data_IF_298907407598
#
_entry.id   IF_298907407598
#
_cell.length_a   1.000
_cell.length_b   1.000
_cell.length_c   1.000
_cell.angle_alpha   90.00
_cell.angle_beta   90.00
_cell.angle_gamma   90.00
#
_symmetry.space_group_name_H-M   'P 1'
#
loop_
_entity.id
_entity.type
_entity.pdbx_description
1 polymer ?
#
# COMPACT_ATOMS: atom_id res chain seq x y z
N UNK A 1 6.46 12.80 9.30
CA UNK A 1 5.27 12.67 9.65
C UNK A 1 5.91 11.15 10.50
N UNK A 2 5.20 11.76 11.77
CA UNK A 2 4.59 11.09 13.22
C UNK A 2 3.73 11.00 13.39
N UNK A 3 2.77 9.53 13.97
CA UNK A 3 1.51 9.18 13.38
C UNK A 3 0.85 10.44 14.76
N UNK A 4 -0.78 10.13 14.81
CA UNK A 4 -1.65 11.43 15.03
C UNK A 4 -1.67 10.68 16.73
N UNK A 5 -1.06 9.58 17.27
CA UNK A 5 -0.75 8.93 18.62
C UNK A 5 0.08 10.42 19.07
N UNK A 6 1.09 11.02 18.76
CA UNK A 6 1.69 12.01 18.74
C UNK A 6 1.15 13.27 18.54
N UNK A 7 0.70 13.13 17.24
CA UNK A 7 0.16 14.90 16.92
C UNK A 7 -1.25 14.48 16.77
N UNK A 8 -1.86 14.92 17.64
CA UNK A 8 -3.58 14.70 17.61
C UNK A 8 -4.14 14.88 15.95
N UNK A 9 -3.15 16.52 15.36
CA UNK A 9 -3.94 17.20 13.93
C UNK A 9 -3.45 16.36 12.67
N UNK A 10 -2.66 15.26 12.69
CA UNK A 10 -2.72 14.32 12.24
C UNK A 10 -3.88 13.10 11.78
N UNK A 11 -4.43 13.25 13.13
CA UNK A 11 -6.12 12.29 13.01
C UNK A 11 -6.85 12.96 11.81
N UNK A 12 -7.25 12.47 11.07
CA UNK A 12 -8.42 12.82 10.15
C UNK A 12 -9.55 14.03 10.56
N UNK A 13 -10.53 12.77 11.55
CA UNK A 13 -11.66 13.45 11.98
C UNK A 13 -11.41 15.03 12.89
N UNK A 14 -10.22 15.21 13.80
CA UNK A 14 -9.87 16.40 14.12
C UNK A 14 -9.23 17.41 13.11
N UNK A 15 -8.43 17.03 12.69
CA UNK A 15 -7.97 17.68 11.25
C UNK A 15 -9.44 18.46 10.40
N UNK A 16 -10.84 17.62 9.84
CA UNK A 16 -11.95 18.32 9.50
C UNK A 16 -12.35 19.24 10.79
N UNK A 17 -12.51 18.61 12.16
CA UNK A 17 -13.31 19.58 13.03
C UNK A 17 -12.83 20.75 12.92
N UNK A 18 -11.16 20.79 12.57
CA UNK A 18 -10.56 21.96 12.51
C UNK A 18 -10.42 22.71 11.60
N UNK A 19 -11.85 22.68 10.42
CA UNK A 19 -11.79 23.06 9.76
C UNK A 19 -10.55 23.42 8.62
N UNK A 20 -9.52 21.79 8.54
CA UNK A 20 -8.28 21.49 7.14
C UNK A 20 -9.53 21.19 6.24
N UNK A 21 -9.37 21.85 5.18
CA UNK A 21 -9.87 21.10 3.97
C UNK A 21 -9.57 20.08 2.97
N UNK A 22 -8.17 20.00 3.08
CA UNK A 22 -7.52 18.60 2.55
C UNK A 22 -6.66 18.08 3.63
N UNK A 23 -6.73 16.84 3.87
CA UNK A 23 -5.90 15.86 4.63
C UNK A 23 -4.68 15.30 3.87
N UNK A 24 -3.85 15.60 4.74
CA UNK A 24 -2.63 14.94 3.61
C UNK A 24 -1.79 13.65 5.15
N UNK A 25 -1.88 12.81 5.41
CA UNK A 25 -1.01 11.86 6.39
C UNK A 25 -0.38 10.68 6.06
N UNK A 26 0.53 10.16 6.32
CA UNK A 26 -0.09 8.14 6.55
C UNK A 26 -0.82 7.39 6.01
N UNK A 27 -1.65 7.75 6.69
CA UNK A 27 -3.10 7.08 6.74
C UNK A 27 -3.64 7.12 5.02
N UNK A 28 -4.03 5.85 4.64
CA UNK A 28 -4.53 5.55 3.14
C UNK A 28 -6.13 6.11 3.24
N UNK A 29 -6.25 6.58 4.24
CA UNK A 29 -8.19 7.11 4.50
C UNK A 29 -7.81 8.63 4.35
N UNK A 30 -6.73 9.38 4.20
CA UNK A 30 -6.16 10.73 3.73
C UNK A 30 -6.90 11.00 2.63
N UNK A 31 -7.22 12.26 2.01
CA UNK A 31 -7.71 12.16 0.46
C UNK A 31 -6.53 12.43 -0.15
N UNK A 32 -5.79 12.46 0.64
CA UNK A 32 -3.64 11.96 -0.37
C UNK A 32 -2.85 11.59 0.43
N UNK A 33 -3.33 10.51 1.04
CA UNK A 33 -2.08 9.52 1.64
C UNK A 33 -0.90 10.07 1.12
N UNK A 34 0.45 10.08 2.20
CA UNK A 34 1.87 10.27 1.97
C UNK A 34 2.51 9.70 2.89
N UNK A 35 2.78 8.16 1.67
CA UNK A 35 3.43 7.27 2.20
C UNK A 35 4.98 7.44 2.46
N UNK A 36 5.74 6.39 3.04
CA UNK A 36 7.10 5.80 3.57
C UNK A 36 7.77 5.37 2.34
N UNK A 37 6.78 5.08 1.11
CA UNK A 37 7.46 3.64 -0.04
C UNK A 37 6.98 4.64 -1.79
N UNK A 38 8.52 4.34 -2.22
CA UNK A 38 8.67 4.79 -3.76
C UNK A 38 9.38 3.31 -4.41
N UNK A 39 9.79 3.47 -5.73
CA UNK A 39 10.07 2.31 -6.65
C UNK A 39 11.32 3.50 -6.53
N UNK A 40 11.18 4.98 -6.95
CA UNK A 40 12.09 5.60 -7.68
C UNK A 40 13.16 5.79 -5.54
N UNK A 41 12.97 5.91 -4.46
CA UNK A 41 13.42 5.56 -3.52
C UNK A 41 13.96 4.84 -2.76
N UNK A 42 13.21 3.23 -2.74
CA UNK A 42 13.55 2.38 -2.75
C UNK A 42 13.88 1.22 -3.38
N UNK A 43 15.33 0.63 -3.82
CA UNK A 43 15.40 -0.57 -4.15
C UNK A 43 15.00 -1.97 -3.95
N UNK A 44 13.52 -2.40 -3.55
CA UNK A 44 12.47 -3.00 -3.03
C UNK A 44 12.92 -4.49 -3.86
N UNK A 45 13.46 -3.92 -4.87
CA UNK A 45 13.64 -5.37 -6.11
C UNK A 45 14.79 -5.78 -5.85
N UNK A 46 15.92 -5.04 -4.97
CA UNK A 46 17.63 -5.21 -5.34
C UNK A 46 17.30 -6.61 -4.72
N UNK A 47 18.51 -7.65 -5.13
CA UNK A 47 18.63 -9.12 -4.57
C UNK A 47 19.39 -9.48 -3.15
N UNK A 48 18.59 -10.07 -2.20
CA UNK A 48 19.36 -9.80 -1.08
C UNK A 48 20.51 -10.63 -1.04
N UNK A 49 21.53 -10.00 -0.02
CA UNK A 49 23.27 -9.91 0.13
C UNK A 49 23.10 -11.19 0.82
N UNK A 50 24.02 -12.00 1.02
CA UNK A 50 24.41 -13.14 2.29
C UNK A 50 24.64 -12.70 3.44
N UNK A 51 23.85 -13.06 4.82
CA UNK A 51 23.84 -13.24 5.83
C UNK A 51 24.98 -13.05 6.66
N UNK A 52 25.36 -12.13 7.34
CA UNK A 52 27.19 -12.52 7.87
C UNK A 52 26.81 -12.56 9.06
N UNK A 53 26.25 -11.78 9.49
CA UNK A 53 25.60 -11.69 11.36
C UNK A 53 25.59 -12.64 11.81
N UNK A 54 25.98 -13.00 13.13
CA UNK A 54 25.49 -14.00 14.16
C UNK A 54 24.41 -13.68 14.74
N UNK A 55 24.33 -12.69 15.40
CA UNK A 55 22.83 -11.94 15.49
C UNK A 55 21.74 -12.23 14.69
N UNK A 56 20.68 -12.27 14.96
CA UNK A 56 19.57 -13.07 14.48
C UNK A 56 18.89 -11.95 14.02
N UNK A 57 18.91 -10.60 14.87
CA UNK A 57 17.74 -8.97 14.13
C UNK A 57 18.96 -8.13 14.69
N UNK A 58 18.68 -7.18 13.90
CA UNK A 58 19.20 -5.72 13.94
C UNK A 58 18.26 -4.48 14.48
N UNK A 59 18.42 -3.73 15.60
CA UNK A 59 17.50 -2.54 15.54
C UNK A 59 18.11 -1.27 15.54
N UNK A 60 17.13 -0.29 15.15
CA UNK A 60 17.90 1.17 15.08
C UNK A 60 16.71 1.95 15.66
N UNK A 61 16.62 1.69 16.89
CA UNK A 61 15.54 2.62 18.15
C UNK A 61 16.41 3.34 18.32
N UNK A 62 15.98 5.27 18.29
CA UNK A 62 16.31 5.95 19.19
C UNK A 62 15.76 6.76 19.96
N UNK A 63 14.11 6.32 19.66
CA UNK A 63 12.97 7.31 20.56
C UNK A 63 12.77 6.33 21.46
N UNK A 64 13.11 6.49 22.73
CA UNK A 64 13.22 5.09 23.36
C UNK A 64 11.53 4.97 24.39
N UNK A 65 10.93 6.04 24.57
CA UNK A 65 9.54 6.80 24.91
C UNK A 65 8.42 6.86 23.52
N UNK A 66 8.13 5.43 23.11
CA UNK A 66 7.43 5.48 22.82
C UNK A 66 6.11 4.49 22.98
N UNK A 67 4.57 4.97 22.28
CA UNK A 67 3.24 4.91 23.23
C UNK A 67 2.90 3.95 22.47
N UNK A 68 4.35 3.07 22.54
CA UNK A 68 3.69 1.66 22.69
C UNK A 68 4.83 0.40 23.31
N UNK A 69 4.75 -0.69 23.25
CA UNK A 69 5.24 -1.81 24.24
C UNK A 69 6.72 -2.42 23.51
N UNK A 70 7.03 -1.57 22.52
CA UNK A 70 7.82 -2.08 21.48
C UNK A 70 9.41 -2.49 22.26
N UNK A 71 9.74 -1.57 22.90
CA UNK A 71 10.62 -1.76 23.76
C UNK A 71 10.64 -3.05 24.49
N UNK A 72 9.47 -3.08 25.51
CA UNK A 72 8.93 -4.11 26.52
C UNK A 72 8.77 -5.41 25.42
N UNK A 73 8.55 -5.45 24.15
CA UNK A 73 8.61 -6.64 23.25
C UNK A 73 9.68 -7.19 23.23
N UNK A 74 11.01 -6.15 22.26
CA UNK A 74 12.59 -6.37 22.15
C UNK A 74 13.06 -7.07 23.64
N UNK A 75 13.08 -6.65 24.78
CA UNK A 75 13.47 -7.02 25.79
C UNK A 75 13.12 -8.64 25.47
N UNK A 76 11.48 -8.72 26.00
CA UNK A 76 11.08 -10.19 25.90
C UNK A 76 11.66 -10.60 25.10
N UNK A 77 11.73 -10.73 23.46
CA UNK A 77 12.25 -11.24 22.47
C UNK A 77 13.75 -11.99 22.48
N UNK A 78 14.77 -10.76 23.35
CA UNK A 78 15.77 -11.07 23.97
C UNK A 78 15.90 -12.61 24.61
N UNK A 79 14.86 -12.27 25.84
CA UNK A 79 15.03 -13.45 26.97
C UNK A 79 14.15 -14.74 26.19
N UNK A 80 13.87 -14.70 25.22
CA UNK A 80 13.21 -15.94 24.65
C UNK A 80 14.49 -16.68 24.04
N UNK A 81 15.43 -15.50 23.89
CA UNK A 81 16.85 -15.88 22.91
C UNK A 81 16.91 -15.54 21.73
N UNK A 82 16.00 -14.41 21.35
CA UNK A 82 16.43 -13.94 19.68
C UNK A 82 17.80 -12.98 20.03
N UNK A 83 18.71 -13.35 19.29
CA UNK A 83 19.56 -12.66 19.73
C UNK A 83 19.35 -11.19 18.75
N UNK A 84 19.46 -10.09 19.24
CA UNK A 84 19.29 -8.57 18.92
C UNK A 84 20.37 -7.79 19.24
N UNK A 85 20.90 -7.02 17.66
CA UNK A 85 21.88 -6.14 18.27
C UNK A 85 21.20 -4.70 17.89
N UNK A 86 21.50 -4.11 18.78
CA UNK A 86 20.91 -3.07 19.36
C UNK A 86 21.97 -1.53 18.76
N UNK A 87 21.77 -0.76 17.36
CA UNK A 87 22.35 -0.13 17.12
C UNK A 87 21.97 1.50 17.43
N UNK A 88 21.10 1.88 17.99
CA UNK A 88 20.20 3.22 18.40
C UNK A 88 20.79 3.64 19.27
N UNK A 89 19.93 4.44 20.16
CA UNK A 89 19.85 4.83 21.56
C UNK A 89 19.28 4.18 22.45
N UNK A 90 18.53 3.25 22.12
CA UNK A 90 17.76 2.60 23.08
C UNK A 90 18.43 0.88 23.33
N UNK A 91 18.35 0.09 24.73
CA UNK A 91 19.26 -0.77 24.76
C UNK A 91 20.65 -0.88 24.07
N UNK A 92 21.21 -0.32 23.46
CA UNK A 92 22.29 0.24 23.03
C UNK A 92 23.50 -1.06 23.42
N UNK A 93 23.33 -2.19 22.67
CA UNK A 93 24.37 -3.14 22.91
C UNK A 93 25.47 -3.23 22.06
N UNK A 94 25.45 -2.40 21.04
CA UNK A 94 26.56 -2.49 20.23
C UNK A 94 27.08 -0.95 19.90
N UNK A 95 28.47 -1.02 20.72
CA UNK A 95 29.75 0.39 20.11
C UNK A 95 29.82 0.51 19.01
N UNK A 96 29.40 2.09 18.99
CA UNK A 96 29.32 2.63 17.47
C UNK A 96 28.86 2.92 16.22
N UNK A 97 27.52 2.09 16.64
CA UNK A 97 26.60 2.01 16.05
C UNK A 97 25.98 2.71 15.21
N UNK A 98 26.03 4.13 16.11
CA UNK A 98 25.17 5.14 15.46
C UNK A 98 25.86 5.73 14.39
N UNK A 99 27.50 5.02 14.19
CA UNK A 99 28.08 6.46 13.03
C UNK A 99 28.17 5.02 11.57
N UNK A 100 27.12 3.87 11.99
CA UNK A 100 27.35 3.24 10.86
C UNK A 100 25.76 3.09 9.84
N UNK A 101 26.74 2.81 8.54
CA UNK A 101 25.16 3.02 7.81
C UNK A 101 24.03 1.97 8.02
N UNK A 102 22.69 2.61 8.27
CA UNK A 102 21.78 1.57 8.86
C UNK A 102 21.31 0.66 7.59
N UNK A 103 21.41 0.95 6.32
CA UNK A 103 20.74 0.17 5.20
C UNK A 103 22.15 -0.74 5.11
N UNK A 104 23.28 -0.26 4.73
CA UNK A 104 23.87 -1.37 4.69
C UNK A 104 24.19 -2.26 5.76
N UNK A 105 24.26 -2.12 7.00
CA UNK A 105 24.06 -3.01 8.14
C UNK A 105 23.01 -3.68 8.57
N UNK A 106 21.67 -3.55 7.74
CA UNK A 106 20.84 -4.23 8.17
C UNK A 106 20.59 -5.39 7.06
N UNK A 107 21.22 -5.32 5.50
CA UNK A 107 21.67 -6.21 4.68
C UNK A 107 22.36 -7.41 5.32
N UNK A 108 23.27 -6.92 6.22
CA UNK A 108 24.10 -8.54 6.84
C UNK A 108 23.25 -9.38 8.19
N UNK A 109 21.81 -8.79 8.24
CA UNK A 109 21.33 -9.95 9.01
C UNK A 109 20.08 -10.38 8.55
N UNK A 110 19.74 -11.53 9.20
CA UNK A 110 18.22 -12.15 8.50
C UNK A 110 17.60 -11.42 8.92
N UNK A 111 17.08 -10.82 10.39
CA UNK A 111 15.84 -9.89 10.63
C UNK A 111 16.34 -8.32 10.81
N UNK A 112 15.32 -7.56 10.49
CA UNK A 112 15.28 -5.90 10.93
C UNK A 112 13.97 -5.99 11.53
N UNK A 113 14.79 -5.05 13.12
CA UNK A 113 13.52 -4.73 13.92
C UNK A 113 12.53 -3.38 13.08
N UNK A 114 11.50 -3.61 12.70
CA UNK A 114 10.83 -2.60 12.17
C UNK A 114 9.77 -2.08 13.03
N UNK A 115 10.24 -1.73 14.31
CA UNK A 115 9.48 -1.27 15.21
C UNK A 115 8.62 0.11 15.31
N UNK A 116 7.92 0.44 15.27
CA UNK A 116 6.69 1.95 15.03
C UNK A 116 6.78 2.24 16.07
N UNK A 117 6.59 3.57 16.63
CA UNK A 117 6.38 4.56 17.72
C UNK A 117 4.85 4.62 18.27
N UNK A 118 4.02 3.79 17.30
CA UNK A 118 2.56 3.72 17.86
C UNK A 118 2.01 2.72 17.29
N UNK A 119 0.87 2.33 17.74
CA UNK A 119 0.18 1.22 16.99
C UNK A 119 -1.01 1.50 16.27
N UNK A 120 -0.64 2.53 15.34
CA UNK A 120 -1.86 3.52 14.73
C UNK A 120 -1.98 2.64 12.99
N UNK A 121 -3.20 2.34 12.60
CA UNK A 121 -3.64 2.11 10.89
C UNK A 121 -3.07 3.20 10.07
N UNK A 122 -2.31 1.94 9.38
CA UNK A 122 -1.43 2.71 8.49
C UNK A 122 -0.44 3.56 8.77
N UNK A 123 0.34 3.26 9.75
CA UNK A 123 0.70 4.34 10.08
C UNK A 123 2.52 3.18 9.81
N UNK A 124 2.81 3.16 8.73
CA UNK A 124 4.25 2.37 8.34
C UNK A 124 5.12 3.05 7.65
N UNK A 125 6.25 3.04 7.99
CA UNK A 125 7.59 3.92 8.06
C UNK A 125 8.57 3.43 7.39
N UNK A 126 9.58 4.61 7.19
CA UNK A 126 10.70 3.71 6.61
C UNK A 126 11.14 2.30 7.31
N UNK A 127 11.17 2.19 8.21
CA UNK A 127 11.61 1.18 8.67
C UNK A 127 11.04 -0.21 8.34
N UNK A 128 10.18 -0.43 8.18
CA UNK A 128 9.89 -1.36 6.84
C UNK A 128 10.14 -1.42 5.72
N UNK A 129 9.94 -0.40 5.32
CA UNK A 129 10.76 -0.82 3.46
C UNK A 129 11.90 -0.62 3.28
N UNK A 130 12.91 0.10 4.92
CA UNK A 130 14.46 -0.12 4.35
C UNK A 130 14.27 -1.59 5.16
N UNK A 131 13.55 -2.53 5.56
CA UNK A 131 14.31 -3.83 5.91
C UNK A 131 13.48 -4.84 4.68
N UNK A 132 12.74 -4.28 4.01
CA UNK A 132 12.26 -4.87 2.42
C UNK A 132 13.67 -4.69 1.36
N UNK A 133 14.38 -3.35 1.64
CA UNK A 133 15.19 -3.57 0.40
C UNK A 133 16.94 -3.93 0.98
N UNK A 134 16.62 -3.95 2.70
CA UNK A 134 17.77 -5.23 3.03
C UNK A 134 18.01 -6.28 2.78
N UNK A 135 16.71 -6.48 2.09
CA UNK A 135 16.67 -8.13 1.73
C UNK A 135 16.52 -8.71 3.34
N UNK A 136 15.97 -8.04 4.18
CA UNK A 136 15.86 -8.90 5.17
C UNK A 136 14.78 -9.34 5.87
N UNK A 137 13.90 -10.22 6.83
CA UNK A 137 12.71 -10.24 7.15
C UNK A 137 12.56 -9.47 8.47
N UNK A 138 10.84 -8.24 8.16
CA UNK A 138 10.98 -7.51 9.20
C UNK A 138 10.30 -7.89 9.83
N UNK A 139 10.69 -7.81 11.17
CA UNK A 139 10.22 -7.60 12.87
C UNK A 139 9.37 -6.82 12.76
N UNK A 140 7.87 -6.85 12.94
CA UNK A 140 6.62 -5.76 13.35
C UNK A 140 6.08 -5.14 14.49
N UNK A 141 6.42 -4.65 15.27
CA UNK A 141 5.18 -4.10 16.09
C UNK A 141 5.06 -2.65 15.42
N UNK A 142 3.38 -2.48 15.16
CA UNK A 142 2.98 -1.26 14.92
C UNK A 142 1.23 -1.09 14.20
N UNK A 143 1.36 -1.34 12.81
CA UNK A 143 -0.44 -0.67 12.52
C UNK A 143 -0.95 -2.01 12.88
N UNK A 144 -2.19 -2.29 13.24
CA UNK A 144 -2.69 -3.94 13.20
C UNK A 144 -3.01 -4.19 11.75
N UNK A 145 -3.25 -3.38 10.85
CA UNK A 145 -3.42 -3.62 9.06
C UNK A 145 -1.86 -3.84 8.16
N UNK A 146 -0.48 -4.17 9.25
CA UNK A 146 0.63 -4.31 8.41
C UNK A 146 1.02 -5.10 7.31
N UNK A 147 -0.21 -6.38 7.10
CA UNK A 147 -0.25 -6.88 6.06
C UNK A 147 -0.58 -6.50 4.43
N UNK A 148 -1.63 -5.66 5.10
CA UNK A 148 -1.73 -4.82 3.70
C UNK A 148 -0.68 -3.96 3.03
N UNK A 149 0.35 -3.81 3.83
CA UNK A 149 2.34 -3.39 3.04
C UNK A 149 3.11 -4.75 3.18
N UNK A 150 2.44 -5.77 3.01
CA UNK A 150 3.48 -7.06 3.07
C UNK A 150 3.58 -7.51 1.41
N UNK A 151 4.53 -7.36 1.10
CA UNK A 151 4.89 -7.98 -0.19
C UNK A 151 4.26 -9.13 -0.90
N UNK A 152 4.32 -9.97 0.24
CA UNK A 152 3.88 -11.64 0.13
C UNK A 152 3.03 -11.98 1.88
N UNK A 153 2.15 -12.54 2.46
CA UNK A 153 1.63 -13.48 3.15
C UNK A 153 2.77 -13.76 4.11
N UNK A 154 4.20 -14.21 3.99
CA UNK A 154 5.02 -15.27 4.65
C UNK A 154 6.26 -13.89 5.06
N UNK A 155 6.08 -12.73 4.12
CA UNK A 155 7.25 -11.81 4.34
C UNK A 155 7.36 -11.19 5.19
N UNK A 156 6.75 -11.08 6.46
CA UNK A 156 7.26 -10.61 7.72
C UNK A 156 6.71 -11.54 8.97
N UNK A 157 7.52 -11.27 10.50
CA UNK A 157 6.57 -11.45 11.90
C UNK A 157 6.33 -10.54 12.08
N UNK A 158 5.00 -10.65 12.53
CA UNK A 158 4.28 -9.77 13.24
C UNK A 158 3.66 -9.95 14.68
N UNK A 159 4.01 -8.54 15.48
CA UNK A 159 4.13 -9.03 16.78
C UNK A 159 2.91 -7.89 17.56
N UNK A 160 1.92 -8.09 17.82
CA UNK A 160 0.82 -7.21 17.80
C UNK A 160 0.48 -6.43 19.38
N UNK A 161 0.98 -7.88 20.17
CA UNK A 161 1.11 -7.00 21.91
C UNK A 161 1.93 -8.34 22.44
N UNK A 162 2.28 -8.06 23.61
CA UNK A 162 3.15 -8.90 24.59
C UNK A 162 2.97 -10.00 24.69
N UNK A 163 2.19 -10.61 24.19
CA UNK A 163 1.22 -12.16 24.38
C UNK A 163 1.73 -12.92 23.58
N UNK A 164 1.84 -12.38 22.16
CA UNK A 164 2.43 -13.04 21.37
C UNK A 164 4.00 -13.58 20.58
N UNK A 165 4.84 -12.62 22.18
CA UNK A 165 6.49 -12.63 22.19
C UNK A 165 6.83 -13.89 21.94
N UNK A 166 6.24 -15.09 22.54
CA UNK A 166 6.32 -16.32 22.27
C UNK A 166 6.55 -16.92 21.71
N UNK A 167 5.48 -17.15 20.55
CA UNK A 167 4.87 -17.39 19.71
C UNK A 167 5.72 -16.76 18.45
N UNK A 168 6.38 -15.69 18.53
CA UNK A 168 6.96 -14.81 17.06
C UNK A 168 8.22 -15.47 17.55
N UNK A 169 9.21 -15.27 19.09
CA UNK A 169 10.19 -16.01 18.67
C UNK A 169 10.83 -17.21 18.54
N UNK A 170 9.86 -18.37 19.21
CA UNK A 170 9.96 -19.70 18.43
C UNK A 170 9.58 -19.78 16.65
N UNK A 171 9.05 -18.90 16.01
CA UNK A 171 9.03 -18.73 14.21
C UNK A 171 9.92 -18.12 13.89
N UNK A 172 11.05 -17.03 14.56
CA UNK A 172 12.13 -16.58 14.26
C UNK A 172 13.13 -17.63 14.39
N UNK A 173 13.41 -18.25 15.20
CA UNK A 173 14.26 -19.36 15.79
C UNK A 173 14.05 -20.35 14.70
N UNK A 174 12.62 -20.41 14.02
CA UNK A 174 12.49 -21.59 13.43
C UNK A 174 13.09 -21.64 11.44
N UNK A 175 12.69 -20.18 11.19
CA UNK A 175 13.15 -19.16 10.27
C UNK A 175 14.56 -19.08 10.35
N UNK A 176 15.19 -19.08 11.48
CA UNK A 176 17.03 -18.89 11.52
C UNK A 176 17.48 -20.15 11.41
N UNK A 177 16.63 -21.33 11.99
CA UNK A 177 17.56 -22.85 11.64
C UNK A 177 16.76 -23.42 10.39
N UNK A 178 16.09 -22.90 9.87
CA UNK A 178 15.74 -23.30 8.58
C UNK A 178 15.59 -22.35 7.40
N UNK A 179 16.80 -22.75 6.27
CA UNK A 179 17.00 -22.59 5.59
C UNK A 179 16.22 -22.02 4.12
N UNK A 180 15.13 -23.77 3.96
CA UNK A 180 14.28 -22.91 2.98
C UNK A 180 13.16 -22.53 3.50
N UNK A 181 12.88 -22.31 4.87
CA UNK A 181 11.60 -21.84 5.21
C UNK A 181 12.20 -20.34 5.47
N UNK A 182 13.35 -19.81 5.39
CA UNK A 182 13.57 -18.58 5.44
C UNK A 182 13.89 -18.04 4.29
N UNK A 183 14.80 -18.72 3.01
CA UNK A 183 14.56 -18.57 1.54
C UNK A 183 12.75 -18.29 1.26
N UNK A 184 11.84 -18.96 1.53
CA UNK A 184 10.80 -18.66 1.06
C UNK A 184 9.97 -17.15 1.81
N UNK A 185 10.03 -16.64 2.12
CA UNK A 185 9.99 -15.08 3.09
C UNK A 185 10.38 -14.33 2.29
N UNK A 186 11.34 -14.68 1.59
CA UNK A 186 12.13 -13.93 0.22
C UNK A 186 11.78 -13.70 -1.10
N UNK A 187 11.16 -15.25 -1.42
CA UNK A 187 10.55 -15.28 -2.94
C UNK A 187 10.01 -14.20 -3.74
N UNK A 188 9.15 -13.40 -2.74
CA UNK A 188 8.49 -12.39 -3.82
C UNK A 188 9.70 -11.54 -3.97
N UNK A 189 10.95 -12.00 -3.36
CA UNK A 189 12.33 -10.56 -4.80
C UNK A 189 12.72 -11.42 -5.82
N UNK A 190 12.53 -12.31 -6.01
CA UNK A 190 12.31 -13.59 -7.58
C UNK A 190 10.81 -13.28 -8.36
N UNK A 191 10.07 -13.93 -7.63
CA UNK A 191 8.64 -14.14 -8.09
C UNK A 191 8.02 -12.52 -8.67
N UNK A 192 8.43 -11.45 -7.78
CA UNK A 192 7.45 -10.66 -7.93
C UNK A 192 6.84 -10.66 -6.55
N UNK A 193 6.51 -9.12 -6.34
CA UNK A 193 5.17 -9.06 -5.03
C UNK A 193 4.08 -9.31 -6.08
N UNK A 194 3.21 -9.33 -4.37
CA UNK A 194 1.42 -9.25 -4.71
C UNK A 194 0.93 -8.27 -5.40
N UNK A 195 0.12 -8.33 -6.06
CA UNK A 195 -0.65 -7.34 -7.24
C UNK A 195 -0.98 -6.52 -5.50
N UNK A 196 -1.79 -6.01 -4.59
CA UNK A 196 -1.64 -5.47 -3.74
C UNK A 196 -0.95 -4.41 -3.29
N UNK A 197 0.74 -5.10 -2.71
CA UNK A 197 1.73 -4.54 -2.93
C UNK A 197 2.43 -3.46 -4.28
N UNK A 198 2.13 -4.23 -5.38
CA UNK A 198 2.24 -3.59 -6.63
C UNK A 198 1.36 -2.13 -6.42
N UNK A 199 -0.01 -2.37 -6.63
CA UNK A 199 -1.19 -1.23 -6.39
C UNK A 199 -0.57 0.15 -5.36
N UNK A 200 -0.42 -0.70 -4.30
CA UNK A 200 0.19 0.47 -3.21
C UNK A 200 1.47 0.99 -3.63
N UNK A 201 2.15 0.76 -4.14
CA UNK A 201 3.67 1.16 -4.15
C UNK A 201 3.70 2.13 -5.30
N UNK A 202 2.61 1.66 -6.42
CA UNK A 202 2.31 2.18 -7.33
C UNK A 202 1.73 3.82 -7.05
N UNK A 203 0.88 4.03 -5.85
CA UNK A 203 0.28 5.42 -5.56
C UNK A 203 1.53 6.51 -5.56
N UNK A 204 2.92 5.56 -5.35
CA UNK A 204 3.90 6.88 -5.45
C UNK A 204 4.38 7.17 -6.46
N UNK A 205 4.20 6.68 -7.42
CA UNK A 205 4.52 6.79 -8.95
C UNK A 205 4.38 8.19 -9.33
N UNK A 206 3.30 8.73 -8.69
CA UNK A 206 2.93 10.22 -8.96
C UNK A 206 3.09 11.13 -7.83
N UNK A 207 4.00 11.76 -7.34
CA UNK A 207 4.60 12.35 -6.37
C UNK A 207 3.06 13.42 -5.41
N UNK A 208 3.16 13.34 -4.29
CA UNK A 208 2.38 13.91 -3.11
C UNK A 208 1.74 14.85 -3.51
N UNK A 209 2.77 16.06 -3.82
CA UNK A 209 1.90 17.03 -4.60
C UNK A 209 0.91 17.21 -5.86
N UNK A 210 1.52 16.38 -6.70
CA UNK A 210 0.51 16.19 -7.81
C UNK A 210 -0.62 15.20 -7.77
N UNK A 211 0.20 14.54 -6.80
CA UNK A 211 -1.84 13.78 -6.44
C UNK A 211 -2.60 14.88 -5.48
N UNK A 212 -2.24 15.52 -5.02
CA UNK A 212 -2.80 16.88 -4.47
C UNK A 212 -3.35 17.46 -5.80
N UNK A 213 -2.96 18.21 -6.13
CA UNK A 213 -3.41 18.72 -8.07
C UNK A 213 -4.74 17.99 -8.43
N UNK A 214 -4.30 16.87 -8.69
CA UNK A 214 -5.02 15.58 -8.94
C UNK A 214 -6.25 15.76 -8.44
N UNK A 215 -6.37 15.60 -6.80
CA UNK A 215 -7.27 15.77 -5.85
C UNK A 215 -8.54 17.21 -6.18
N UNK A 216 -7.41 17.88 -5.86
CA UNK A 216 -8.29 19.58 -6.07
C UNK A 216 -8.95 19.81 -7.24
N UNK A 217 -8.31 19.39 -8.55
CA UNK A 217 -8.79 19.46 -9.60
C UNK A 217 -10.26 18.77 -9.71
N UNK A 218 -10.32 17.79 -9.22
CA UNK A 218 -11.30 16.50 -9.63
C UNK A 218 -12.48 17.27 -8.49
N UNK A 219 -12.50 17.72 -7.53
CA UNK A 219 -12.97 18.09 -6.86
C UNK A 219 -13.84 19.69 -7.21
N UNK A 220 -13.14 20.05 -7.81
CA UNK A 220 -13.72 21.18 -8.52
C UNK A 220 -14.47 21.14 -10.04
N UNK A 221 -13.50 20.25 -10.35
CA UNK A 221 -14.87 19.22 -11.75
C UNK A 221 -16.24 18.98 -11.04
N UNK A 222 -15.75 18.13 -10.23
CA UNK A 222 -17.22 17.37 -9.89
C UNK A 222 -17.99 18.67 -9.22
N UNK A 223 -17.89 19.92 -8.91
CA UNK A 223 -19.01 20.69 -8.09
C UNK A 223 -19.39 21.48 -9.49
N UNK A 224 -18.62 21.65 -10.85
CA UNK A 224 -18.92 22.77 -11.33
C UNK A 224 -19.95 21.25 -12.93
N UNK A 225 -19.74 19.89 -12.56
CA UNK A 225 -20.43 19.18 -13.35
C UNK A 225 -21.88 18.89 -12.36
N UNK A 226 -21.75 18.97 -11.17
CA UNK A 226 -23.08 19.14 -10.58
C UNK A 226 -23.93 20.11 -10.75
N UNK A 227 -23.76 21.28 -11.30
CA UNK A 227 -24.27 22.61 -11.34
C UNK A 227 -24.35 22.39 -12.80
N UNK A 228 -23.89 21.76 -13.77
CA UNK A 228 -23.83 21.87 -15.12
C UNK A 228 -24.95 20.94 -15.18
N UNK A 229 -25.99 21.15 -17.06
CA UNK A 229 -26.94 20.29 -17.41
C UNK A 229 -26.97 19.11 -17.33
N UNK A 230 -27.74 17.61 -16.99
CA UNK A 230 -26.69 16.11 -17.18
C UNK A 230 -27.08 16.16 -18.79
N UNK A 231 -26.39 15.64 -19.36
CA UNK A 231 -26.06 14.59 -19.90
C UNK A 231 -26.86 13.51 -20.29
N UNK A 232 -27.30 12.79 -21.13
CA UNK A 232 -28.25 11.50 -20.83
C UNK A 232 -26.81 10.28 -21.29
N UNK A 233 -26.98 9.60 -19.82
CA UNK A 233 -25.46 8.54 -19.98
C UNK A 233 -26.43 7.32 -20.27
N UNK A 234 -27.50 7.32 -20.73
CA UNK A 234 -28.60 6.20 -20.55
C UNK A 234 -29.39 6.22 -21.94
N UNK A 235 -28.93 5.21 -22.78
CA UNK A 235 -29.86 5.36 -24.09
C UNK A 235 -30.67 3.91 -24.03
N UNK A 236 -32.30 3.52 -24.31
CA UNK A 236 -32.76 2.69 -24.45
C UNK A 236 -33.63 2.61 -25.89
N UNK A 237 -33.16 1.45 -26.89
CA UNK A 237 -33.38 1.52 -28.01
C UNK A 237 -34.92 1.14 -28.14
N UNK A 238 -35.56 1.25 -29.57
CA UNK A 238 -36.67 0.79 -29.89
C UNK A 238 -37.03 -0.84 -29.66
N UNK A 239 -36.26 -1.53 -29.46
CA UNK A 239 -36.34 -3.00 -29.16
C UNK A 239 -36.56 -3.44 -27.63
N UNK A 240 -35.51 -2.33 -26.81
CA UNK A 240 -35.42 -2.49 -25.50
C UNK A 240 -34.00 -2.63 -24.91
N UNK A 241 -33.03 -2.50 -25.77
CA UNK A 241 -31.78 -2.78 -25.57
C UNK A 241 -31.56 -1.56 -24.49
N UNK A 242 -31.06 -1.40 -23.79
CA UNK A 242 -30.22 -0.39 -23.10
C UNK A 242 -28.69 -0.22 -22.94
N UNK A 243 -28.49 1.01 -23.47
CA UNK A 243 -26.75 0.94 -23.68
C UNK A 243 -26.40 1.80 -22.61
N UNK A 244 -25.12 1.60 -21.76
CA UNK A 244 -24.97 2.62 -20.44
C UNK A 244 -23.69 3.00 -21.24
N UNK A 245 -23.57 4.69 -21.00
CA UNK A 245 -22.42 5.40 -20.87
C UNK A 245 -21.73 5.65 -19.35
N UNK A 246 -20.58 4.53 -19.51
CA UNK A 246 -19.46 5.13 -18.20
C UNK A 246 -18.72 5.64 -18.38
N UNK A 247 -17.64 6.81 -17.54
CA UNK A 247 -16.36 7.02 -17.73
C UNK A 247 -15.24 6.37 -16.73
N UNK A 248 -14.23 6.34 -17.57
CA UNK A 248 -13.42 5.46 -16.25
C UNK A 248 -12.07 6.34 -16.67
N UNK A 249 -11.26 5.97 -15.35
CA UNK A 249 -9.84 6.34 -15.56
C UNK A 249 -8.50 5.87 -14.94
N UNK A 250 -7.63 5.34 -15.09
CA UNK A 250 -6.56 4.93 -14.12
C UNK A 250 -6.41 6.18 -13.14
N UNK A 251 -6.67 5.50 -11.61
CA UNK A 251 -5.87 6.26 -10.42
C UNK A 251 -4.85 7.35 -11.00
N UNK A 252 -4.77 8.40 -10.55
CA UNK A 252 -3.57 8.98 -10.60
C UNK A 252 -3.59 9.57 -12.20
N UNK A 253 -4.43 9.61 -12.96
CA UNK A 253 -4.81 10.81 -14.11
C UNK A 253 -6.11 11.55 -13.45
N UNK A 254 -6.22 12.42 -14.15
CA UNK A 254 -6.96 13.70 -14.08
C UNK A 254 -7.90 13.57 -15.42
N UNK A 255 -8.07 12.88 -16.93
CA UNK A 255 -8.81 12.54 -17.78
C UNK A 255 -9.30 11.41 -18.03
N UNK A 256 -10.78 11.35 -18.28
CA UNK A 256 -11.32 10.20 -18.29
C UNK A 256 -11.81 9.67 -19.72
N UNK A 257 -12.01 8.55 -20.16
CA UNK A 257 -12.29 7.75 -21.06
C UNK A 257 -13.48 7.26 -20.99
N UNK A 258 -14.18 7.19 -22.24
CA UNK A 258 -16.26 6.83 -22.58
C UNK A 258 -15.74 5.25 -22.10
N UNK A 259 -16.43 4.59 -21.91
CA UNK A 259 -16.94 3.36 -22.27
C UNK A 259 -18.36 2.93 -22.34
N UNK A 260 -18.94 2.22 -23.22
CA UNK A 260 -20.12 1.97 -23.38
C UNK A 260 -20.93 0.39 -23.11
N UNK A 261 -21.34 0.14 -22.43
CA UNK A 261 -22.14 -1.46 -22.27
C UNK A 261 -23.16 -1.56 -21.94
N UNK A 262 -24.15 -2.27 -22.60
CA UNK A 262 -25.31 -2.97 -23.12
C UNK A 262 -25.86 -3.44 -21.62
N UNK A 263 -26.90 -3.40 -21.40
CA UNK A 263 -27.44 -3.52 -20.03
C UNK A 263 -27.63 -5.04 -20.12
N UNK A 264 -27.46 -5.90 -20.87
CA UNK A 264 -27.86 -7.00 -20.72
C UNK A 264 -26.48 -7.89 -20.89
N UNK A 265 -25.27 -7.04 -21.16
CA UNK A 265 -24.11 -7.92 -20.66
C UNK A 265 -23.20 -7.03 -19.78
N UNK A 266 -24.03 -6.51 -18.89
CA UNK A 266 -23.41 -5.87 -17.71
C UNK A 266 -22.95 -6.43 -16.40
N UNK A 267 -22.02 -7.00 -16.65
CA UNK A 267 -21.00 -7.70 -15.54
C UNK A 267 -20.17 -7.66 -15.27
N UNK A 268 -19.22 -7.93 -13.73
CA UNK A 268 -18.03 -7.28 -13.73
C UNK A 268 -16.71 -7.84 -14.39
N UNK A 269 -16.66 -8.92 -15.00
CA UNK A 269 -16.08 -9.60 -15.61
C UNK A 269 -15.77 -9.05 -17.22
N UNK A 270 -17.39 -8.29 -18.03
CA UNK A 270 -17.94 -7.85 -19.01
C UNK A 270 -16.95 -6.02 -18.86
N UNK A 271 -17.59 -5.38 -17.52
CA UNK A 271 -16.68 -4.15 -17.45
C UNK A 271 -15.19 -4.27 -17.57
N UNK A 272 -14.60 -5.67 -16.86
CA UNK A 272 -12.92 -5.37 -16.91
C UNK A 272 -12.65 -5.52 -18.27
N UNK A 273 -13.47 -6.30 -19.51
CA UNK A 273 -12.82 -6.48 -20.49
C UNK A 273 -12.88 -5.04 -21.28
N UNK A 274 -14.26 -4.69 -21.44
CA UNK A 274 -14.32 -3.50 -21.95
C UNK A 274 -13.11 -1.98 -21.83
N UNK A 275 -12.93 -1.96 -20.36
CA UNK A 275 -12.26 -1.22 -20.26
C UNK A 275 -10.92 -1.29 -20.37
N UNK A 276 -10.28 -2.62 -20.29
CA UNK A 276 -8.86 -3.41 -21.36
C UNK A 276 -8.79 -3.75 -22.66
N UNK A 277 -9.87 -3.64 -23.10
CA UNK A 277 -9.98 -3.03 -24.81
C UNK A 277 -9.92 -1.45 -24.94
N UNK A 278 -10.96 -1.00 -24.27
CA UNK A 278 -10.55 0.56 -24.58
C UNK A 278 -9.21 1.14 -24.54
N UNK A 279 -8.31 0.95 -23.27
CA UNK A 279 -6.96 0.98 -22.46
C UNK A 279 -5.74 0.48 -24.00
N UNK A 280 -6.27 -0.25 -24.24
CA UNK A 280 -5.35 -1.26 -25.10
C UNK A 280 -5.53 -0.29 -26.46
N UNK A 281 -6.46 -0.12 -26.83
CA UNK A 281 -6.93 0.30 -28.39
C UNK A 281 -6.15 2.09 -28.48
N UNK A 282 -6.42 2.80 -27.01
CA UNK A 282 -5.64 4.02 -26.93
C UNK A 282 -4.01 4.15 -26.77
N UNK A 283 -3.51 2.40 -26.61
CA UNK A 283 -1.51 2.54 -26.39
C UNK A 283 -1.55 3.00 -25.05
N UNK A 284 -2.58 2.80 -24.24
CA UNK A 284 -2.54 3.91 -22.87
C UNK A 284 -1.40 3.29 -22.34
N UNK A 285 -0.34 3.68 -21.94
CA UNK A 285 0.68 3.07 -20.41
C UNK A 285 0.26 3.49 -18.95
N UNK A 286 0.54 2.47 -18.34
CA UNK A 286 0.09 2.90 -17.00
C UNK A 286 0.65 4.05 -16.26
N UNK A 287 0.59 4.72 -15.61
CA UNK A 287 1.44 5.71 -14.92
C UNK A 287 3.15 4.86 -14.31
N UNK A 288 2.56 3.77 -13.59
CA UNK A 288 3.98 3.12 -12.59
C UNK A 288 4.76 2.64 -13.61
N UNK A 289 5.14 2.26 -14.97
CA UNK A 289 5.21 1.92 -15.76
C UNK A 289 6.56 1.90 -16.00
N UNK A 290 6.83 3.40 -16.11
CA UNK A 290 8.29 4.44 -15.89
C UNK A 290 9.14 3.67 -14.69
N UNK A 291 8.49 4.05 -13.24
CA UNK A 291 8.71 4.02 -12.50
C UNK A 291 9.29 2.58 -11.86
N UNK A 292 8.57 1.48 -12.09
CA UNK A 292 8.73 0.01 -11.59
C UNK A 292 10.05 0.05 -11.68
N UNK A 293 10.68 -1.08 -11.15
CA UNK A 293 12.21 -1.86 -11.78
C UNK A 293 11.55 -2.59 -12.74
N UNK A 294 12.54 -3.13 -13.74
CA UNK A 294 12.61 -3.46 -14.97
C UNK A 294 11.83 -5.19 -14.38
N UNK A 295 12.90 -5.64 -13.61
CA UNK A 295 12.06 -6.94 -13.48
C UNK A 295 10.83 -7.26 -13.16
N UNK A 296 9.50 -6.50 -12.83
CA UNK A 296 8.41 -6.75 -12.27
C UNK A 296 7.66 -5.14 -13.05
N UNK A 297 8.22 -4.72 -14.40
CA UNK A 297 7.39 -3.93 -15.83
C UNK A 297 6.52 -4.47 -16.05
N UNK A 298 6.35 -6.52 -16.63
CA UNK A 298 5.51 -6.96 -17.35
C UNK A 298 6.16 -6.45 -18.81
N UNK A 299 4.67 -6.91 -19.40
CA UNK A 299 5.25 -6.63 -20.94
C UNK A 299 3.88 -5.72 -21.28
N UNK A 300 3.46 -5.22 -22.42
CA UNK A 300 2.64 -4.55 -22.84
C UNK A 300 0.74 -4.65 -22.38
N UNK A 301 0.89 -5.68 -21.76
CA UNK A 301 -0.42 -6.15 -21.65
C UNK A 301 -0.69 -5.20 -20.00
N UNK A 302 -2.34 -4.93 -20.48
CA UNK A 302 -2.92 -4.49 -19.48
C UNK A 302 -3.86 -4.95 -18.45
N UNK A 303 -3.67 -5.86 -17.27
CA UNK A 303 -3.87 -6.13 -16.08
C UNK A 303 -5.11 -5.40 -15.35
N UNK A 304 -6.41 -5.49 -15.11
CA UNK A 304 -7.09 -4.67 -13.77
C UNK A 304 -6.75 -5.48 -12.60
N UNK A 305 -6.41 -4.73 -11.83
CA UNK A 305 -6.58 -5.39 -10.15
C UNK A 305 -7.55 -5.21 -9.63
N UNK A 306 -8.03 -3.29 -9.54
CA UNK A 306 -9.05 -3.26 -8.78
C UNK A 306 -9.86 -1.52 -9.61
N UNK A 307 -11.54 -1.95 -9.81
CA UNK A 307 -11.99 -1.12 -10.50
C UNK A 307 -13.47 -0.87 -9.40
N UNK A 308 -13.10 0.63 -9.12
CA UNK A 308 -13.94 0.90 -8.34
C UNK A 308 -14.60 2.59 -8.45
N UNK A 309 -15.92 3.22 -7.72
CA UNK A 309 -16.26 4.68 -8.34
C UNK A 309 -15.26 5.66 -8.17
N UNK A 310 -15.05 6.44 -8.45
CA UNK A 310 -14.34 7.73 -8.34
C UNK A 310 -14.97 8.48 -6.73
N UNK A 311 -13.59 8.49 -6.21
CA UNK A 311 -13.79 9.67 -4.65
C UNK A 311 -13.89 8.75 -3.52
N UNK A 312 -13.13 7.08 -4.12
CA UNK A 312 -12.93 6.16 -2.65
C UNK A 312 -11.08 6.86 -2.20
N UNK A 313 -11.07 6.45 -0.72
CA UNK A 313 -9.86 6.84 -0.31
C UNK A 313 -8.79 5.57 -0.72
N UNK A 314 -7.63 5.78 -0.67
CA UNK A 314 -6.65 4.65 -0.69
C UNK A 314 -7.35 3.47 -0.36
N UNK A 315 -7.62 3.48 1.10
CA UNK A 315 -7.97 2.53 2.24
C UNK A 315 -9.02 1.84 1.30
N UNK A 316 -10.23 2.55 0.78
CA UNK A 316 -11.81 2.24 0.59
C UNK A 316 -11.14 1.30 -0.91
N UNK A 317 -10.26 1.96 -1.65
CA UNK A 317 -10.16 1.06 -3.00
C UNK A 317 -9.44 0.27 -3.52
N UNK A 318 -8.80 -0.29 -1.98
CA UNK A 318 -7.79 -1.30 -2.41
C UNK A 318 -8.33 -2.22 -1.54
N UNK A 319 -8.20 -1.86 -0.40
CA UNK A 319 -9.00 -2.85 1.14
C UNK A 319 -10.66 -3.09 1.10
N UNK A 320 -11.01 -2.12 1.24
CA UNK A 320 -12.38 -2.17 2.12
C UNK A 320 -13.77 -2.29 0.74
N UNK A 321 -13.28 -2.11 0.13
CA UNK A 321 -14.71 -1.68 -1.27
C UNK A 321 -14.82 -2.15 -2.25
N UNK A 322 -15.62 -3.17 -2.46
CA UNK A 322 -15.83 -4.19 -3.81
C UNK A 322 -17.35 -4.15 -4.17
N UNK A 323 -18.08 -4.13 -5.53
CA UNK A 323 -19.67 -4.02 -5.74
C UNK A 323 -20.43 -4.80 -5.49
N UNK A 324 -19.73 -5.75 -4.54
CA UNK A 324 -20.46 -6.92 -3.87
C UNK A 324 -21.15 -7.72 -5.25
N UNK A 325 -20.63 -7.88 -6.22
CA UNK A 325 -20.36 -8.98 -7.13
C UNK A 325 -21.29 -8.07 -8.88
N UNK A 326 -21.88 -8.76 -9.26
CA UNK A 326 -22.56 -8.11 -10.43
C UNK A 326 -24.02 -7.64 -10.54
N UNK A 327 -24.52 -7.71 -9.51
CA UNK A 327 -26.01 -7.31 -8.78
C UNK A 327 -26.10 -6.25 -8.54
N UNK A 328 -24.50 -5.84 -7.72
CA UNK A 328 -24.12 -4.60 -6.77
C UNK A 328 -23.63 -3.39 -8.05
N UNK A 329 -22.95 -4.20 -8.84
CA UNK A 329 -22.47 -3.15 -10.24
C UNK A 329 -23.61 -2.99 -10.91
N UNK A 330 -24.90 -3.95 -11.18
CA UNK A 330 -26.06 -3.23 -11.76
C UNK A 330 -26.60 -2.41 -11.53
N UNK A 331 -26.70 -2.42 -10.25
CA UNK A 331 -27.58 -1.31 -9.05
C UNK A 331 -26.84 -0.37 -9.30
N UNK A 332 -25.57 -0.29 -8.78
CA UNK A 332 -25.01 1.01 -9.08
C UNK A 332 -25.08 1.98 -10.36
N UNK A 333 -24.80 1.28 -11.79
CA UNK A 333 -24.87 1.93 -12.67
C UNK A 333 -26.71 2.60 -13.26
N UNK A 334 -27.35 1.81 -12.80
CA UNK A 334 -28.64 2.27 -12.50
C UNK A 334 -29.17 3.08 -12.15
N UNK A 335 -28.87 3.26 -10.74
CA UNK A 335 -29.13 4.74 -10.10
C UNK A 335 -28.11 5.40 -10.70
N UNK A 336 -26.81 5.40 -10.91
CA UNK A 336 -26.36 6.63 -11.29
C UNK A 336 -25.77 6.21 -12.90
N UNK A 337 -26.44 6.27 -14.01
CA UNK A 337 -26.53 6.52 -14.85
C UNK A 337 -25.11 6.99 -15.93
N UNK A 338 -24.56 7.81 -15.24
CA UNK A 338 -23.13 8.58 -15.69
C UNK A 338 -22.11 8.32 -14.95
N UNK A 339 -22.13 6.78 -14.06
CA UNK A 339 -20.89 6.65 -13.11
C UNK A 339 -19.90 6.35 -13.84
N UNK A 340 -18.69 7.19 -12.87
CA UNK A 340 -16.96 7.08 -13.14
C UNK A 340 -16.58 6.45 -12.22
N UNK A 341 -15.74 6.01 -13.14
CA UNK A 341 -15.18 4.88 -12.43
C UNK A 341 -13.40 5.10 -12.35
N UNK A 342 -12.60 4.59 -11.61
CA UNK A 342 -11.42 4.55 -11.14
C UNK A 342 -10.56 2.95 -11.54
N UNK A 343 -9.70 2.79 -12.52
CA UNK A 343 -9.22 1.67 -12.27
C UNK A 343 -7.80 1.53 -12.24
N UNK A 344 -7.28 0.48 -11.23
CA UNK A 344 -5.90 -0.01 -11.25
C UNK A 344 -5.44 -0.86 -11.73
N UNK A 345 -4.02 -0.33 -12.87
CA UNK A 345 -3.19 -1.57 -13.49
C UNK A 345 -2.32 -2.21 -12.85
N UNK A 346 -2.19 -3.61 -12.95
CA UNK A 346 -0.36 -4.26 -12.13
C UNK A 346 -0.29 -4.78 -13.03
#
# INVERSE_FOLDING_TARGET
MESSAYFPENDIVRARSNGVGVVMTTSLSSDVPVGYFSWAEYKIMDAPKPKTKPALGAAFISNCGAHNDRLTIMRMLQNEGVQIDSYGSCEQNVLGGRALNKLETLREYKFSLAFENSNVEDYVTEKFFQSLVAGSVPIVTGPPNIYDFAPASNSLVYIKDVSEVKAAASRIKYLAENETAYNETLQWKFNGPSDSFLALVDMAAVHSSCRLCIFVATKSRLKEEAAAPKRPCKCTSKSGSTLYHLYVRERGRFEMESVFIEGSKLSLAHLKQVVVDKFTALKHVPIWKTERPEVIRGNSDLRIYKIYPVGLTQREALYTWDFGGDKGLKAMVQKQPCLQLEVVFV
#
